data_IF_833314688532
#
_entry.id   IF_833314688532
#
_cell.length_a   1.000
_cell.length_b   1.000
_cell.length_c   1.000
_cell.angle_alpha   90.00
_cell.angle_beta   90.00
_cell.angle_gamma   90.00
#
_symmetry.space_group_name_H-M   'P 1'
#
loop_
_entity.id
_entity.type
_entity.pdbx_description
1 polymer ?
#
# COMPACT_ATOMS: atom_id res chain seq x y z
N UNK A 1 -17.36 -22.39 26.84
CA UNK A 1 -16.11 -21.81 26.72
C UNK A 1 -16.03 -20.58 27.32
N UNK A 2 -15.87 -20.13 27.80
CA UNK A 2 -15.37 -18.52 28.79
C UNK A 2 -14.10 -18.25 27.77
N UNK A 3 -14.30 -17.16 26.86
CA UNK A 3 -13.20 -16.28 25.98
C UNK A 3 -12.28 -15.63 27.25
N UNK A 4 -10.92 -16.22 26.98
CA UNK A 4 -10.13 -15.78 27.65
C UNK A 4 -10.08 -14.00 27.90
N UNK A 5 -10.11 -13.60 29.05
CA UNK A 5 -9.92 -12.49 29.36
C UNK A 5 -8.56 -11.54 28.12
N UNK A 6 -8.79 -11.27 27.18
CA UNK A 6 -7.71 -10.34 26.28
C UNK A 6 -7.54 -9.08 26.93
N UNK A 7 -6.31 -9.11 27.55
CA UNK A 7 -5.59 -8.60 28.39
C UNK A 7 -4.94 -7.39 27.02
N UNK A 8 -5.15 -6.06 27.48
CA UNK A 8 -5.02 -4.95 26.45
C UNK A 8 -3.51 -4.89 25.74
N UNK A 9 -3.68 -5.39 24.32
CA UNK A 9 -2.30 -5.96 23.60
C UNK A 9 -1.59 -4.68 23.70
N UNK A 10 -0.29 -4.46 24.12
CA UNK A 10 1.33 -3.78 23.98
C UNK A 10 1.16 -2.87 22.84
N UNK A 11 1.37 -1.74 22.62
CA UNK A 11 1.64 -0.95 21.54
C UNK A 11 2.51 -1.91 20.17
N UNK A 12 3.71 -2.53 20.81
CA UNK A 12 4.24 -3.45 19.91
C UNK A 12 3.68 -4.60 19.32
N UNK A 13 3.10 -5.34 20.20
CA UNK A 13 1.91 -6.11 19.93
C UNK A 13 0.67 -5.87 18.87
N UNK A 14 0.21 -4.41 19.17
CA UNK A 14 -0.52 -4.06 18.32
C UNK A 14 -0.13 -3.69 16.73
N UNK A 15 1.20 -3.09 16.71
CA UNK A 15 2.23 -2.88 15.63
C UNK A 15 2.14 -4.31 14.93
N UNK A 16 3.18 -4.83 15.24
CA UNK A 16 3.18 -6.13 14.86
C UNK A 16 2.06 -7.09 13.91
N UNK A 17 0.42 -6.88 14.87
CA UNK A 17 -0.48 -7.55 13.95
C UNK A 17 -0.73 -7.25 12.70
N UNK A 18 -0.56 -6.00 12.83
CA UNK A 18 -0.82 -5.75 11.03
C UNK A 18 0.11 -6.18 9.93
N UNK A 19 1.29 -6.84 10.22
CA UNK A 19 2.09 -7.94 9.32
C UNK A 19 2.18 -9.16 9.67
N UNK A 20 1.48 -9.73 10.94
CA UNK A 20 1.09 -10.94 11.41
C UNK A 20 -0.30 -11.50 10.80
N UNK A 21 -1.23 -10.61 10.64
CA UNK A 21 -2.42 -11.03 10.34
C UNK A 21 -2.42 -10.61 8.71
N UNK A 22 -1.19 -10.68 7.91
CA UNK A 22 -0.84 -10.24 6.55
C UNK A 22 -1.62 -9.54 5.81
N UNK A 23 -2.00 -8.27 6.98
CA UNK A 23 -2.43 -6.79 6.26
C UNK A 23 -0.96 -5.50 5.58
N UNK A 24 -0.03 -6.45 6.30
CA UNK A 24 0.84 -5.34 5.65
C UNK A 24 1.20 -4.87 4.41
N UNK A 25 1.31 -4.00 3.30
CA UNK A 25 1.09 -3.76 1.87
C UNK A 25 2.68 -3.45 1.53
N UNK A 26 3.80 -2.98 2.73
CA UNK A 26 5.20 -2.40 3.15
C UNK A 26 5.34 -1.04 2.59
N UNK A 27 4.05 0.12 2.64
CA UNK A 27 3.57 0.91 2.12
C UNK A 27 5.12 2.49 3.25
N UNK A 28 5.22 1.62 4.49
CA UNK A 28 6.58 2.48 5.24
C UNK A 28 5.31 3.86 6.05
N UNK A 29 3.86 3.97 6.04
CA UNK A 29 3.61 5.09 6.74
C UNK A 29 3.70 4.96 8.23
N UNK A 30 3.88 3.65 8.77
CA UNK A 30 4.27 3.88 10.45
C UNK A 30 5.37 4.07 10.50
N UNK A 31 6.48 3.87 9.87
CA UNK A 31 7.68 4.59 10.17
C UNK A 31 8.04 6.08 9.53
N UNK A 32 7.15 6.81 8.87
CA UNK A 32 6.70 8.08 8.69
C UNK A 32 5.96 9.34 9.59
N UNK A 33 5.27 8.02 10.92
CA UNK A 33 4.41 8.42 11.75
C UNK A 33 5.28 8.43 12.88
N UNK A 34 6.00 7.26 13.36
CA UNK A 34 6.61 7.50 14.57
C UNK A 34 8.06 7.80 14.54
N UNK A 35 8.38 7.79 13.15
CA UNK A 35 9.95 8.06 13.34
C UNK A 35 10.94 7.02 13.25
N UNK A 36 12.07 6.38 12.01
CA UNK A 36 12.71 5.97 12.05
C UNK A 36 13.46 5.42 13.42
N UNK A 37 13.62 6.33 14.52
CA UNK A 37 14.57 5.45 15.29
C UNK A 37 13.37 4.55 16.44
N UNK A 38 11.90 4.43 15.92
CA UNK A 38 10.70 4.04 16.75
C UNK A 38 10.39 2.80 16.18
N UNK A 39 9.77 3.70 14.76
CA UNK A 39 9.68 2.09 13.44
C UNK A 39 10.21 2.30 12.92
N UNK A 40 11.07 0.76 12.46
CA UNK A 40 11.64 1.10 11.01
C UNK A 40 11.01 -0.20 10.47
N UNK A 41 11.09 0.09 8.82
CA UNK A 41 11.13 -0.59 7.63
C UNK A 41 12.14 -1.22 7.35
N UNK A 42 12.18 -2.89 7.99
CA UNK A 42 13.12 -3.44 7.23
C UNK A 42 13.03 -4.91 6.81
N UNK A 43 13.70 -5.22 5.83
CA UNK A 43 13.61 -6.46 5.40
C UNK A 43 13.70 -8.34 6.29
N UNK A 44 12.68 -8.46 6.35
CA UNK A 44 12.69 -9.47 7.64
C UNK A 44 12.96 -11.16 6.77
N UNK A 45 12.99 -12.14 7.62
CA UNK A 45 13.49 -13.29 7.40
C UNK A 45 12.47 -14.10 6.15
N UNK A 46 11.13 -13.67 5.61
CA UNK A 46 10.32 -13.85 4.39
C UNK A 46 10.96 -13.45 3.27
N UNK A 47 11.81 -12.12 3.36
CA UNK A 47 12.13 -11.60 2.27
C UNK A 47 11.29 -10.35 1.62
N UNK A 48 10.22 -9.88 2.80
CA UNK A 48 9.65 -8.50 2.46
C UNK A 48 9.82 -7.55 3.51
N UNK A 49 9.65 -6.43 3.05
CA UNK A 49 10.29 -5.22 4.64
C UNK A 49 8.44 -5.01 5.38
N UNK A 50 8.96 -5.27 6.55
CA UNK A 50 8.13 -4.88 7.27
C UNK A 50 8.19 -4.20 8.47
N UNK A 51 7.35 -3.66 9.43
CA UNK A 51 7.74 -2.27 10.15
C UNK A 51 8.20 -3.46 11.59
N UNK A 52 9.25 -2.90 12.03
CA UNK A 52 10.00 -3.27 12.93
C UNK A 52 9.79 -2.23 14.50
N UNK A 53 9.25 -2.64 15.31
CA UNK A 53 9.97 -1.85 16.95
C UNK A 53 11.30 -1.53 17.01
N UNK A 54 11.67 -0.43 17.15
CA UNK A 54 13.07 -0.17 17.44
C UNK A 54 13.68 1.02 18.73
N UNK A 55 12.48 1.50 18.84
CA UNK A 55 12.56 2.36 20.37
C UNK A 55 11.03 2.31 20.87
N UNK A 56 10.41 3.44 22.18
CA UNK A 56 9.42 2.97 23.28
C UNK A 56 8.16 3.70 21.66
N UNK A 57 7.40 2.46 21.69
CA UNK A 57 5.76 2.62 20.95
C UNK A 57 4.86 3.45 22.06
N UNK A 58 4.25 4.24 21.95
CA UNK A 58 2.89 4.32 22.46
C UNK A 58 1.75 4.02 21.90
N UNK A 59 0.78 4.23 23.19
CA UNK A 59 -0.64 3.53 22.07
C UNK A 59 -1.13 4.23 21.56
N UNK A 60 -1.10 5.55 21.14
CA UNK A 60 -1.74 6.69 20.68
C UNK A 60 -0.51 7.47 19.57
N UNK A 61 0.49 6.55 19.61
CA UNK A 61 1.05 6.53 18.57
C UNK A 61 0.84 5.27 17.36
N UNK A 62 0.42 4.04 17.79
CA UNK A 62 -0.34 3.39 17.21
C UNK A 62 -1.87 3.93 16.76
N UNK A 63 -2.49 4.06 17.71
CA UNK A 63 -4.15 4.35 16.99
C UNK A 63 -3.47 5.67 15.66
N UNK A 64 -3.00 6.09 15.40
CA UNK A 64 -2.75 7.41 14.42
C UNK A 64 -2.30 6.34 13.16
N UNK A 65 -1.16 5.45 13.54
CA UNK A 65 -0.67 4.26 12.43
C UNK A 65 -2.07 3.77 12.02
N UNK A 66 -2.96 3.02 12.98
CA UNK A 66 -3.91 2.11 12.70
C UNK A 66 -5.00 2.91 11.36
N UNK A 67 -5.43 4.46 12.44
CA UNK A 67 -5.93 5.10 11.24
C UNK A 67 -5.81 5.50 10.58
N UNK A 68 -4.45 5.59 9.47
CA UNK A 68 -3.86 5.97 8.68
C UNK A 68 -3.12 4.38 7.51
N UNK A 69 -3.41 3.42 8.28
CA UNK A 69 -2.83 2.26 7.71
C UNK A 69 -3.79 1.86 6.41
N UNK A 70 -3.15 1.48 5.19
CA UNK A 70 -4.52 0.96 4.66
C UNK A 70 -4.68 -0.27 4.25
N UNK A 71 -3.87 -0.61 5.42
CA UNK A 71 -4.22 -2.55 5.58
C UNK A 71 -5.39 -2.57 6.97
N UNK A 72 -5.33 -1.67 7.89
CA UNK A 72 -6.00 -2.10 8.72
C UNK A 72 -7.27 -1.39 8.63
N UNK A 73 -7.40 -0.21 7.34
CA UNK A 73 -8.63 0.23 7.10
C UNK A 73 -8.87 0.58 5.38
N UNK A 74 -9.52 -0.78 5.56
CA UNK A 74 -10.33 -1.22 4.17
C UNK A 74 -11.54 -0.77 3.77
N UNK A 75 -11.56 1.00 3.94
CA UNK A 75 -13.06 1.50 3.37
C UNK A 75 -13.40 1.98 2.35
N UNK A 76 -14.37 2.16 1.64
CA UNK A 76 -14.68 2.48 0.03
C UNK A 76 -14.56 4.14 0.64
N UNK A 77 -15.54 5.19 -0.67
CA UNK A 77 -15.79 6.19 -0.61
C UNK A 77 -16.96 5.79 0.29
N UNK A 78 -17.29 7.52 1.18
CA UNK A 78 -18.82 7.73 2.06
C UNK A 78 -20.07 7.55 1.09
N UNK A 79 -21.03 7.00 1.22
CA UNK A 79 -22.22 6.45 0.33
C UNK A 79 -22.46 7.53 -0.41
N UNK A 80 -22.60 9.17 0.09
CA UNK A 80 -22.64 10.44 -0.28
C UNK A 80 -21.62 10.84 -1.05
N UNK A 81 -20.49 10.65 -1.25
CA UNK A 81 -19.53 11.06 -2.49
C UNK A 81 -19.30 9.91 -3.58
N UNK A 82 -20.36 8.50 -3.45
CA UNK A 82 -20.76 8.05 -4.53
C UNK A 82 -20.94 8.71 -5.57
N UNK A 83 -20.77 8.66 -7.10
CA UNK A 83 -21.51 8.96 -7.91
C UNK A 83 -22.81 7.99 -8.10
N UNK A 84 -23.99 8.53 -8.74
CA UNK A 84 -25.06 8.47 -8.67
C UNK A 84 -25.25 7.05 -10.12
N UNK A 85 -24.36 7.68 -11.10
CA UNK A 85 -23.60 6.72 -12.38
C UNK A 85 -23.29 5.75 -12.04
N UNK A 86 -22.23 5.55 -11.04
CA UNK A 86 -21.11 4.39 -10.47
C UNK A 86 -21.86 3.18 -10.77
N UNK A 87 -20.92 1.94 -11.49
CA UNK A 87 -21.54 0.90 -11.26
C UNK A 87 -21.40 0.32 -10.05
N UNK A 88 -21.70 -0.74 -9.68
CA UNK A 88 -21.44 -1.77 -8.59
C UNK A 88 -20.97 -3.22 -8.96
N UNK A 89 -20.00 -3.11 -8.38
CA UNK A 89 -19.82 -4.83 -8.21
C UNK A 89 -19.28 -5.29 -6.82
N UNK A 90 -19.77 -6.69 -6.70
CA UNK A 90 -20.02 -6.99 -5.47
C UNK A 90 -19.01 -7.17 -4.77
N UNK A 91 -17.47 -7.44 -5.22
CA UNK A 91 -16.43 -7.58 -4.91
C UNK A 91 -15.94 -6.48 -4.98
N UNK A 92 -16.11 -5.73 -5.61
CA UNK A 92 -15.18 -4.58 -5.92
C UNK A 92 -15.60 -2.85 -5.32
N UNK A 93 -17.11 -2.78 -5.22
CA UNK A 93 -17.60 -2.27 -4.73
C UNK A 93 -18.27 -1.13 -5.98
N UNK A 94 -18.20 0.28 -5.63
CA UNK A 94 -18.47 1.42 -6.79
C UNK A 94 -17.25 1.38 -7.41
N UNK A 95 -17.61 1.74 -8.81
CA UNK A 95 -16.53 1.70 -9.98
C UNK A 95 -17.27 2.52 -11.09
N UNK A 96 -16.52 3.29 -11.26
CA UNK A 96 -16.71 4.64 -12.89
C UNK A 96 -16.49 3.54 -14.39
N UNK A 97 -15.67 2.92 -14.20
CA UNK A 97 -15.48 1.64 -15.75
C UNK A 97 -14.19 1.17 -14.93
N UNK A 98 -14.16 -0.10 -15.86
CA UNK A 98 -12.94 -1.18 -15.70
C UNK A 98 -12.53 -1.84 -17.18
N UNK A 99 -11.50 -1.67 -17.25
CA UNK A 99 -10.40 -1.89 -18.57
C UNK A 99 -9.25 -2.99 -18.09
N UNK A 100 -9.47 -4.27 -19.18
CA UNK A 100 -8.71 -4.73 -19.63
C UNK A 100 -7.19 -4.09 -20.95
N UNK A 101 -6.39 -3.85 -20.62
CA UNK A 101 -5.52 -3.33 -21.23
C UNK A 101 -3.88 -3.51 -21.57
N UNK A 102 -3.41 -3.71 -22.85
CA UNK A 102 -2.11 -3.86 -22.39
C UNK A 102 -0.87 -2.85 -23.04
N UNK A 103 0.56 -2.57 -23.76
CA UNK A 103 1.09 -1.63 -24.62
C UNK A 103 0.92 -2.11 -26.18
N UNK A 104 0.68 -1.45 -26.81
CA UNK A 104 0.65 -1.31 -28.12
C UNK A 104 2.08 -2.15 -28.85
N UNK A 105 2.86 -1.27 -27.91
CA UNK A 105 4.71 -1.49 -28.25
C UNK A 105 4.83 -2.79 -27.78
N UNK A 106 5.36 -3.82 -29.03
CA UNK A 106 5.88 -5.17 -28.49
C UNK A 106 6.71 -5.28 -27.88
N UNK A 107 8.03 -4.83 -27.71
CA UNK A 107 8.66 -4.47 -26.60
C UNK A 107 8.37 -3.83 -25.08
N UNK A 108 7.60 -2.77 -25.26
CA UNK A 108 7.42 -2.96 -23.86
C UNK A 108 6.18 -3.87 -23.19
N UNK A 109 5.07 -4.34 -24.16
CA UNK A 109 4.47 -5.38 -23.63
C UNK A 109 5.18 -6.72 -23.51
N UNK A 110 6.14 -7.05 -24.12
CA UNK A 110 7.02 -8.28 -23.79
C UNK A 110 8.25 -7.93 -22.70
N UNK A 111 8.12 -6.72 -22.09
CA UNK A 111 8.98 -6.32 -20.82
C UNK A 111 8.34 -5.97 -19.37
N UNK A 112 7.58 -5.35 -20.15
CA UNK A 112 6.18 -5.23 -18.73
C UNK A 112 5.51 -5.61 -18.74
N UNK A 113 5.43 -6.27 -18.11
CA UNK A 113 4.65 -7.23 -16.90
C UNK A 113 3.33 -6.68 -17.26
N UNK A 114 2.07 -6.88 -16.25
CA UNK A 114 1.28 -5.77 -16.14
C UNK A 114 1.45 -4.45 -15.63
N UNK A 115 2.70 -4.12 -15.68
CA UNK A 115 3.74 -2.63 -15.23
C UNK A 115 3.65 -1.94 -16.90
N UNK A 116 3.31 -2.80 -18.06
CA UNK A 116 3.73 -2.50 -19.39
C UNK A 116 2.67 -1.22 -19.69
N UNK A 117 1.54 -1.02 -19.36
CA UNK A 117 0.36 0.03 -19.58
C UNK A 117 1.09 1.04 -18.58
N UNK A 118 1.20 1.14 -17.74
CA UNK A 118 2.12 1.96 -17.29
C UNK A 118 2.91 2.80 -17.75
N UNK A 119 3.78 1.96 -18.68
CA UNK A 119 4.97 2.50 -19.34
C UNK A 119 4.76 2.88 -20.31
N UNK A 120 3.36 2.52 -20.99
CA UNK A 120 3.32 2.97 -22.38
C UNK A 120 2.16 4.35 -22.18
N UNK A 121 1.41 4.50 -21.03
CA UNK A 121 0.70 6.09 -20.19
C UNK A 121 1.74 6.99 -20.14
N UNK A 122 2.94 6.42 -19.31
CA UNK A 122 4.30 7.43 -19.06
C UNK A 122 4.96 7.97 -20.19
N UNK A 123 5.11 7.22 -21.16
CA UNK A 123 5.95 8.06 -22.32
C UNK A 123 4.82 8.42 -23.19
N UNK A 124 3.40 8.27 -23.63
CA UNK A 124 2.32 9.21 -24.00
C UNK A 124 2.44 10.32 -23.37
N UNK A 125 2.45 10.57 -22.10
CA UNK A 125 1.98 12.08 -21.38
C UNK A 125 3.62 12.69 -21.84
N UNK A 126 4.42 11.98 -21.83
CA UNK A 126 5.86 12.60 -21.96
C UNK A 126 6.23 13.13 -23.34
N UNK A 127 5.81 12.06 -24.15
CA UNK A 127 6.18 12.83 -25.34
C UNK A 127 4.75 13.20 -25.92
N UNK A 128 3.48 13.72 -25.19
CA UNK A 128 2.81 14.53 -25.63
C UNK A 128 2.83 16.01 -24.76
N UNK A 129 3.83 16.02 -23.64
CA UNK A 129 4.04 17.23 -23.08
C UNK A 129 2.88 17.45 -22.09
N UNK A 130 1.77 16.21 -21.95
CA UNK A 130 0.42 16.62 -20.83
C UNK A 130 0.49 16.49 -19.31
N UNK A 131 2.40 15.88 -19.45
CA UNK A 131 2.60 15.91 -17.58
C UNK A 131 3.87 17.62 -17.36
N UNK A 132 3.79 17.75 -16.23
CA UNK A 132 4.62 18.36 -15.63
C UNK A 132 5.71 17.64 -14.54
N UNK A 133 5.69 16.62 -14.56
CA UNK A 133 6.62 15.25 -13.85
C UNK A 133 6.09 14.11 -14.09
N UNK A 134 7.03 13.47 -13.98
CA UNK A 134 6.90 11.65 -13.89
C UNK A 134 8.02 10.98 -12.56
N UNK A 135 7.50 10.39 -12.16
CA UNK A 135 8.31 9.88 -11.06
C UNK A 135 7.90 8.11 -11.21
N UNK A 136 9.09 7.82 -11.57
CA UNK A 136 8.98 6.43 -11.48
C UNK A 136 10.18 5.74 -10.41
N UNK A 137 10.19 4.45 -10.09
CA UNK A 137 10.60 3.35 -9.65
C UNK A 137 11.87 2.64 -10.38
N UNK A 138 13.07 2.58 -10.09
CA UNK A 138 14.32 1.69 -10.30
C UNK A 138 14.64 1.01 -9.70
N UNK A 139 14.99 -0.37 -10.02
CA UNK A 139 15.27 -1.84 -9.06
C UNK A 139 16.94 -0.99 -8.50
N UNK A 140 17.13 -1.37 -7.69
CA UNK A 140 18.21 -1.06 -6.93
C UNK A 140 19.43 -1.78 -7.68
N UNK A 141 20.56 -1.02 -7.23
CA UNK A 141 21.80 -1.40 -8.10
C UNK A 141 22.38 -2.62 -7.52
N UNK A 142 22.31 -2.52 -6.25
CA UNK A 142 22.87 -3.86 -5.41
C UNK A 142 22.01 -4.52 -4.60
N UNK A 143 21.08 -4.22 -4.65
CA UNK A 143 19.70 -5.32 -3.99
C UNK A 143 18.43 -5.43 -4.91
N UNK A 144 18.19 -5.46 -6.21
CA UNK A 144 17.20 -5.94 -6.97
C UNK A 144 16.29 -6.25 -6.75
N UNK A 145 15.52 -6.11 -6.44
CA UNK A 145 14.11 -7.06 -5.60
C UNK A 145 13.04 -7.36 -7.17
#
# INVERSE_FOLDING_TARGET
MTTPPINPASPNERLNRISEDAMCVGCGLCQSIAGPDIVRMELVENGTERPVARGPLTHETVHVIYDTCPGTRVEGLPQDEIDSTSCHDLIWGPYQSMHLAYASDPQIRHQGSTGGVLTALATYLDESGEDDFILHAKAATRNPT
#
